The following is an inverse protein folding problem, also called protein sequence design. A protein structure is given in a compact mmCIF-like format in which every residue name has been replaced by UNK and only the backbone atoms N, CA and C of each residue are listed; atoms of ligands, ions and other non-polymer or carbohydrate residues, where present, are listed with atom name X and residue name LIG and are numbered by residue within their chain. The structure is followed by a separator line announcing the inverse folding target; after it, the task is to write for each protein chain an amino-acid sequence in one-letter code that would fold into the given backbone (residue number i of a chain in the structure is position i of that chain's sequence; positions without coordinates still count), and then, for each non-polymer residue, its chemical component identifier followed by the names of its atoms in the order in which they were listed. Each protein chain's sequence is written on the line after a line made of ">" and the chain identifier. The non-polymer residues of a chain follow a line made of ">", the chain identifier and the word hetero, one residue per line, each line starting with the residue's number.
data_IF_765460727570
#
_entry.id   IF_765460727570
#
_cell.length_a   1.000
_cell.length_b   1.000
_cell.length_c   1.000
_cell.angle_alpha   90.00
_cell.angle_beta   90.00
_cell.angle_gamma   90.00
#
_symmetry.space_group_name_H-M   'P 1'
#
loop_
_entity.id
_entity.type
_entity.pdbx_description
1 polymer ?
#
# COMPACT_ATOMS: atom_id res chain seq x y z
N UNK A 1 23.12 -4.74 -0.09
CA UNK A 1 22.41 -5.48 0.91
C UNK A 1 21.76 -6.14 2.34
N UNK A 2 20.98 -5.61 2.75
CA UNK A 2 20.14 -6.35 4.26
C UNK A 2 19.80 -7.92 4.35
N UNK A 3 20.67 -7.89 4.87
CA UNK A 3 20.26 -9.70 5.34
C UNK A 3 19.03 -9.81 6.05
N UNK A 4 18.25 -10.56 5.16
CA UNK A 4 16.85 -11.50 5.76
C UNK A 4 16.61 -13.06 5.75
N UNK A 5 15.88 -13.19 6.95
CA UNK A 5 16.13 -14.84 7.62
C UNK A 5 14.53 -14.78 6.79
N UNK A 6 13.93 -15.50 6.36
CA UNK A 6 12.42 -16.25 5.86
C UNK A 6 12.20 -17.39 5.80
N UNK A 7 11.42 -17.95 6.75
CA UNK A 7 10.98 -19.28 6.61
C UNK A 7 9.79 -19.66 5.11
N UNK A 8 10.50 -20.82 4.73
CA UNK A 8 9.84 -21.44 3.84
C UNK A 8 9.65 -23.00 3.65
N UNK A 9 8.63 -23.25 3.59
CA UNK A 9 7.85 -25.18 3.04
C UNK A 9 9.41 -25.72 2.63
N UNK A 10 9.68 -26.73 3.34
CA UNK A 10 10.57 -27.37 2.92
C UNK A 10 10.71 -28.09 1.54
N UNK A 11 9.86 -28.86 1.20
CA UNK A 11 9.60 -28.52 -0.24
C UNK A 11 9.77 -27.62 -1.26
N UNK A 12 9.60 -26.55 -1.00
CA UNK A 12 10.32 -25.09 -2.16
C UNK A 12 11.55 -24.97 -1.59
N UNK A 13 12.10 -25.58 -0.26
CA UNK A 13 13.56 -25.27 -0.28
C UNK A 13 13.88 -26.11 -1.48
N UNK A 14 13.63 -27.58 -1.10
CA UNK A 14 14.53 -28.78 -1.79
C UNK A 14 14.51 -28.03 -3.75
N UNK A 15 13.39 -27.77 -4.08
CA UNK A 15 13.21 -27.35 -5.17
C UNK A 15 14.28 -26.47 -5.69
N UNK A 16 14.50 -25.05 -4.87
CA UNK A 16 15.10 -24.30 -5.04
C UNK A 16 16.34 -24.40 -5.18
N UNK A 17 16.98 -25.52 -4.21
CA UNK A 17 18.38 -26.17 -4.12
C UNK A 17 18.43 -26.80 -5.58
N UNK A 18 17.45 -27.43 -6.13
CA UNK A 18 17.97 -28.22 -7.30
C UNK A 18 18.00 -27.11 -8.56
N UNK A 19 17.42 -26.43 -8.28
CA UNK A 19 16.90 -25.14 -9.24
C UNK A 19 18.74 -24.50 -9.54
N UNK A 20 19.01 -24.15 -8.31
CA UNK A 20 20.32 -23.42 -8.06
C UNK A 20 21.63 -24.56 -8.41
N UNK A 21 21.45 -26.06 -8.16
CA UNK A 21 22.51 -26.81 -9.04
C UNK A 21 22.23 -27.12 -10.36
N UNK A 22 21.12 -27.10 -11.21
CA UNK A 22 20.58 -26.96 -12.17
C UNK A 22 21.45 -25.80 -12.95
N UNK A 23 21.05 -24.80 -12.74
CA UNK A 23 22.03 -23.62 -13.07
C UNK A 23 22.90 -22.89 -12.99
N UNK A 24 23.66 -23.51 -11.94
CA UNK A 24 25.08 -23.20 -11.55
C UNK A 24 25.42 -22.01 -10.96
N UNK A 25 24.10 -21.44 -9.74
CA UNK A 25 23.47 -20.18 -9.47
C UNK A 25 23.44 -20.45 -7.92
N UNK A 26 23.97 -19.41 -7.27
CA UNK A 26 23.98 -19.42 -5.71
C UNK A 26 22.36 -19.10 -5.73
N UNK A 27 21.64 -19.42 -4.50
CA UNK A 27 20.21 -19.77 -4.03
C UNK A 27 19.56 -18.17 -3.78
N UNK A 28 20.60 -17.39 -3.30
CA UNK A 28 20.35 -16.02 -2.77
C UNK A 28 20.19 -15.47 -4.12
N UNK A 29 20.64 -15.80 -5.21
CA UNK A 29 20.41 -14.97 -6.47
C UNK A 29 18.64 -15.20 -6.77
N UNK A 30 18.74 -16.75 -7.70
CA UNK A 30 17.54 -16.77 -8.09
C UNK A 30 16.45 -16.09 -6.79
N UNK A 31 16.49 -15.99 -5.32
CA UNK A 31 15.10 -15.51 -4.56
C UNK A 31 15.39 -14.06 -5.01
N UNK A 32 16.65 -13.35 -5.02
CA UNK A 32 16.23 -11.62 -5.20
C UNK A 32 15.78 -11.55 -6.88
N UNK A 33 16.20 -12.64 -8.07
CA UNK A 33 15.60 -12.47 -8.98
C UNK A 33 13.83 -12.86 -8.74
N UNK A 34 13.55 -13.92 -8.11
CA UNK A 34 11.81 -14.26 -7.82
C UNK A 34 11.04 -12.73 -7.47
N UNK A 35 11.87 -12.13 -5.98
CA UNK A 35 11.44 -11.48 -5.43
C UNK A 35 11.40 -10.08 -6.13
N UNK A 36 12.38 -9.51 -6.89
CA UNK A 36 12.47 -8.54 -8.03
C UNK A 36 11.86 -8.54 -8.92
N UNK A 37 11.47 -9.79 -9.60
CA UNK A 37 10.18 -9.96 -10.73
C UNK A 37 8.74 -9.65 -10.03
N UNK A 38 8.34 -10.56 -9.31
CA UNK A 38 7.47 -10.32 -8.52
C UNK A 38 6.52 -8.60 -8.25
N UNK A 39 7.57 -8.54 -7.69
CA UNK A 39 7.16 -6.83 -6.79
C UNK A 39 7.28 -5.88 -8.20
N UNK A 40 7.86 -6.33 -9.47
CA UNK A 40 7.75 -5.54 -10.61
C UNK A 40 6.84 -5.60 -11.70
N UNK A 41 5.77 -6.90 -10.97
CA UNK A 41 4.99 -7.77 -11.68
C UNK A 41 3.56 -6.63 -10.69
N UNK A 42 3.79 -6.88 -9.87
CA UNK A 42 3.40 -6.34 -8.26
C UNK A 42 2.80 -4.83 -9.05
N UNK A 43 4.00 -3.80 -9.08
CA UNK A 43 3.62 -2.44 -9.13
C UNK A 43 2.97 -2.42 -10.77
N UNK A 44 2.95 -3.14 -11.71
CA UNK A 44 2.62 -3.05 -13.15
C UNK A 44 1.21 -2.72 -12.94
N UNK A 45 0.79 -4.16 -12.37
CA UNK A 45 -0.65 -4.89 -12.33
C UNK A 45 -1.66 -3.86 -11.30
N UNK A 46 -1.07 -3.46 -9.83
CA UNK A 46 -1.35 -2.68 -8.72
C UNK A 46 -1.31 -1.23 -9.03
N UNK A 47 -0.38 -1.03 -10.52
CA UNK A 47 -0.44 0.35 -11.36
C UNK A 47 -0.32 1.46 -9.59
N UNK A 48 0.71 0.91 -8.90
CA UNK A 48 1.02 0.99 -7.44
C UNK A 48 0.81 2.83 -7.61
N UNK A 49 -0.69 3.12 -7.30
CA UNK A 49 -0.98 4.77 -7.75
C UNK A 49 -0.11 5.18 -6.40
N UNK A 50 0.84 6.03 -6.81
CA UNK A 50 1.57 6.64 -6.13
C UNK A 50 0.47 7.53 -5.29
N UNK A 51 -0.43 8.03 -3.88
CA UNK A 51 -1.17 8.47 -3.49
C UNK A 51 -1.24 10.06 -3.76
N UNK A 52 -0.39 10.31 -4.48
CA UNK A 52 -0.10 11.54 -5.05
C UNK A 52 -0.48 12.14 -6.73
N UNK A 53 0.03 10.99 -7.17
CA UNK A 53 -0.49 11.05 -8.58
C UNK A 53 -1.87 11.13 -8.87
N UNK A 54 -2.18 12.46 -9.48
CA UNK A 54 -3.79 13.27 -10.12
C UNK A 54 -4.30 13.46 -8.99
N UNK A 55 -3.33 13.78 -7.27
CA UNK A 55 -3.79 14.56 -6.06
C UNK A 55 -4.11 16.12 -6.87
N UNK A 56 -5.06 16.94 -6.82
CA UNK A 56 -5.66 17.50 -7.01
C UNK A 56 -6.85 17.50 -8.29
N UNK A 57 -6.55 16.35 -9.01
CA UNK A 57 -7.37 15.99 -10.46
C UNK A 57 -8.52 16.50 -10.13
N UNK A 58 -9.37 17.63 -9.37
CA UNK A 58 -11.07 17.28 -9.04
C UNK A 58 -11.72 18.00 -10.28
N UNK A 59 -10.88 18.85 -11.16
CA UNK A 59 -11.72 19.69 -11.88
C UNK A 59 -12.24 21.12 -11.60
N UNK A 60 -12.13 21.11 -10.00
CA UNK A 60 -12.41 21.91 -9.27
C UNK A 60 -11.38 22.85 -9.30
N UNK A 61 -11.15 24.35 -9.60
CA UNK A 61 -10.19 25.31 -9.55
C UNK A 61 -10.50 25.97 -7.96
N UNK A 62 -11.36 26.11 -7.68
CA UNK A 62 -11.90 26.94 -6.27
C UNK A 62 -12.14 25.75 -5.27
N UNK A 63 -11.36 24.92 -4.90
CA UNK A 63 -11.89 23.91 -3.85
C UNK A 63 -11.13 24.91 -2.61
N UNK A 64 -9.89 25.16 -2.78
CA UNK A 64 -9.21 25.77 -1.84
C UNK A 64 -9.98 27.30 -1.08
N UNK A 65 -10.58 27.87 -1.93
CA UNK A 65 -11.34 29.17 -1.56
C UNK A 65 -12.78 28.72 -1.35
N UNK A 66 -13.02 27.56 -1.36
CA UNK A 66 -14.57 26.97 -1.05
C UNK A 66 -13.88 26.20 0.53
N UNK A 67 -13.04 25.74 1.02
CA UNK A 67 -13.09 24.87 1.72
C UNK A 67 -14.20 24.81 2.80
N UNK A 68 -13.93 26.37 3.49
CA UNK A 68 -15.04 26.08 4.76
C UNK A 68 -16.58 26.26 4.60
N UNK A 69 -16.96 26.97 2.93
CA UNK A 69 -18.35 26.55 2.56
C UNK A 69 -18.76 25.06 2.36
N UNK A 70 -17.71 24.09 1.78
CA UNK A 70 -17.73 22.80 1.72
C UNK A 70 -17.84 22.37 3.06
N UNK A 71 -17.25 22.43 3.78
CA UNK A 71 -17.02 21.33 5.35
C UNK A 71 -18.19 21.70 5.97
N UNK A 72 -18.79 23.25 6.03
CA UNK A 72 -19.82 23.38 6.93
C UNK A 72 -21.44 23.43 6.14
N UNK A 73 -21.22 22.99 4.85
CA UNK A 73 -22.59 23.24 4.45
C UNK A 73 -23.31 22.03 4.72
N UNK A 74 -22.98 20.90 5.31
CA UNK A 74 -24.38 19.96 6.00
C UNK A 74 -24.45 19.92 7.45
N UNK A 75 -23.15 20.62 8.42
CA UNK A 75 -23.25 20.97 9.41
C UNK A 75 -24.08 21.94 10.02
N UNK A 76 -24.65 21.39 11.31
CA UNK A 76 -25.61 22.50 12.50
C UNK A 76 -24.57 22.62 13.21
N UNK A 77 -24.20 23.75 13.27
CA UNK A 77 -23.25 24.35 14.55
C UNK A 77 -24.00 24.00 15.92
N UNK A 78 -23.01 23.69 17.20
CA UNK A 78 -24.00 23.31 18.49
C UNK A 78 -25.42 22.53 18.09
N UNK A 79 -25.91 21.68 17.70
CA UNK A 79 -26.88 20.62 17.63
C UNK A 79 -27.05 20.53 18.92
N UNK A 80 -28.13 20.42 19.57
CA UNK A 80 -28.55 19.55 20.98
C UNK A 80 -28.27 18.05 21.10
N UNK A 81 -27.67 17.51 19.94
CA UNK A 81 -27.31 16.14 20.10
C UNK A 81 -26.35 16.13 20.29
N UNK A 82 -25.10 16.83 19.49
CA UNK A 82 -23.68 16.59 19.57
C UNK A 82 -23.11 15.86 20.87
N UNK A 83 -23.40 16.66 21.59
CA UNK A 83 -22.98 16.63 23.07
C UNK A 83 -23.07 14.95 23.75
N UNK A 84 -24.21 14.30 23.30
CA UNK A 84 -24.65 13.23 23.58
C UNK A 84 -24.01 11.93 22.91
N UNK A 85 -23.60 12.07 21.88
CA UNK A 85 -22.73 11.42 20.98
C UNK A 85 -21.10 11.01 21.44
N UNK A 86 -20.48 12.07 21.97
CA UNK A 86 -19.43 12.20 22.23
C UNK A 86 -19.54 11.48 24.12
N UNK A 87 -20.13 11.74 24.51
CA UNK A 87 -20.25 11.09 26.41
C UNK A 87 -20.30 9.46 26.20
N UNK A 88 -20.89 9.08 25.25
CA UNK A 88 -21.34 7.04 24.87
C UNK A 88 -20.09 6.26 24.55
N UNK A 89 -19.01 7.08 23.85
CA UNK A 89 -17.93 5.99 23.81
C UNK A 89 -16.68 6.41 24.88
N UNK A 90 -16.80 6.25 26.18
CA UNK A 90 -16.03 5.86 26.95
C UNK A 90 -16.23 4.89 27.69
#
# INVERSE_FOLDING_TARGET
>A
MKRTTLFLHEETDQELRALARRKGLPIATLVRDALGRYLAELRRHEGLQLKFLAAGRSGHRDTSERAETLLWRDLVPHSPGARRAARRRE
#
